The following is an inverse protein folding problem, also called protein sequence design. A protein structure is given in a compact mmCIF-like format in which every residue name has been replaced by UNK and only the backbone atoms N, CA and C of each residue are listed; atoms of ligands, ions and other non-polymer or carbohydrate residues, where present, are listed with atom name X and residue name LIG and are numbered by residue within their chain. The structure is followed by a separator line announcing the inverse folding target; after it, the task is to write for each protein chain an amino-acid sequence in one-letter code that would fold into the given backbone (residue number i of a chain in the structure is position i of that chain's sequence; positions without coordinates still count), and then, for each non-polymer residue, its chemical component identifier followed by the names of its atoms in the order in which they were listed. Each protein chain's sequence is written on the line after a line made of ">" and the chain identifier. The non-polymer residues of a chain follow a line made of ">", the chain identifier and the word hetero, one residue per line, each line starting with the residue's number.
data_IF_281689490063
#
_entry.id   IF_281689490063
#
_cell.length_a   1.000
_cell.length_b   1.000
_cell.length_c   1.000
_cell.angle_alpha   90.00
_cell.angle_beta   90.00
_cell.angle_gamma   90.00
#
_symmetry.space_group_name_H-M   'P 1'
#
loop_
_entity.id
_entity.type
_entity.pdbx_description
1 polymer ?
#
# COMPACT_ATOMS: atom_id res chain seq x y z
N UNK A 1 1.33 -2.87 0.90
CA UNK A 1 3.23 -2.05 1.02
C UNK A 1 3.06 -1.98 -0.58
N UNK A 2 2.90 -0.22 -0.74
CA UNK A 2 3.53 0.08 -1.79
C UNK A 2 4.74 0.69 -1.84
N UNK A 3 5.62 0.63 -0.71
CA UNK A 3 6.80 0.58 -0.35
C UNK A 3 6.98 2.31 -0.24
N UNK A 4 5.78 3.20 -0.65
CA UNK A 4 6.44 4.80 -0.16
C UNK A 4 5.11 4.98 0.74
N UNK A 5 5.39 6.49 1.20
CA UNK A 5 4.13 7.11 1.58
C UNK A 5 3.40 8.11 0.76
N UNK A 6 2.39 7.10 0.56
CA UNK A 6 1.59 7.01 -0.96
C UNK A 6 1.11 8.20 -1.04
N UNK A 7 0.46 9.02 -0.71
CA UNK A 7 -0.60 9.78 -0.39
C UNK A 7 0.88 11.21 -0.64
N UNK A 8 1.71 11.52 0.18
CA UNK A 8 2.86 12.67 0.20
C UNK A 8 3.45 12.21 -1.14
N UNK A 9 4.21 11.01 -1.47
CA UNK A 9 4.30 10.72 -2.96
C UNK A 9 3.50 11.31 -4.16
N UNK A 10 2.35 10.89 -3.77
CA UNK A 10 1.14 11.38 -5.03
C UNK A 10 1.41 13.13 -5.11
N UNK A 11 1.21 13.67 -4.06
CA UNK A 11 1.13 15.05 -3.48
C UNK A 11 2.61 15.88 -4.31
N UNK A 12 3.52 15.00 -4.05
CA UNK A 12 5.04 15.18 -4.61
C UNK A 12 5.05 14.96 -6.57
N UNK A 13 4.29 14.05 -6.96
CA UNK A 13 4.00 13.78 -8.09
C UNK A 13 3.56 14.57 -9.18
N UNK A 14 2.38 15.32 -8.55
CA UNK A 14 1.15 16.50 -9.13
C UNK A 14 1.72 17.84 -8.87
N UNK A 15 2.80 18.09 -7.58
CA UNK A 15 2.34 19.76 -7.66
C UNK A 15 4.48 20.14 -7.77
N UNK A 16 4.88 18.98 -7.38
CA UNK A 16 6.46 19.02 -6.95
C UNK A 16 7.13 18.47 -8.37
N UNK A 17 6.84 18.58 -9.27
CA UNK A 17 7.34 17.82 -10.52
C UNK A 17 7.65 16.39 -10.70
N UNK A 18 7.15 15.83 -9.86
CA UNK A 18 7.90 14.11 -9.60
C UNK A 18 9.25 14.48 -8.62
N UNK A 19 9.68 15.16 -7.74
CA UNK A 19 10.32 15.30 -6.74
C UNK A 19 10.28 15.14 -5.61
N UNK A 20 10.60 13.50 -5.29
CA UNK A 20 10.18 12.73 -4.50
C UNK A 20 10.89 12.83 -3.08
N UNK A 21 10.68 13.50 -2.01
CA UNK A 21 12.00 13.99 -0.90
C UNK A 21 11.41 13.35 0.29
N UNK A 22 12.11 12.14 0.68
CA UNK A 22 11.67 10.99 1.65
C UNK A 22 10.20 10.88 1.64
N UNK A 23 9.74 10.32 1.11
CA UNK A 23 8.29 9.94 0.61
C UNK A 23 8.61 8.12 0.20
N UNK A 24 9.98 7.59 -0.56
CA UNK A 24 10.32 6.51 -0.57
C UNK A 24 10.99 5.73 0.68
N UNK A 25 10.76 4.52 0.93
CA UNK A 25 11.23 3.61 2.11
C UNK A 25 11.99 2.77 1.75
N UNK A 26 13.19 3.20 1.73
CA UNK A 26 13.82 2.15 1.13
C UNK A 26 14.52 0.53 2.52
N UNK A 27 14.25 1.69 3.75
CA UNK A 27 14.61 0.62 5.01
C UNK A 27 13.30 0.18 5.73
N UNK A 28 12.35 -0.60 4.71
CA UNK A 28 11.59 -1.40 5.33
C UNK A 28 11.78 -2.84 5.39
N UNK A 29 11.45 -3.35 7.12
CA UNK A 29 11.78 -4.88 7.47
C UNK A 29 10.77 -5.49 6.52
N UNK A 30 11.09 -6.61 6.83
CA UNK A 30 10.34 -8.22 6.46
C UNK A 30 9.61 -7.92 7.44
N UNK A 31 7.73 -7.71 7.27
CA UNK A 31 6.58 -8.11 7.73
C UNK A 31 6.29 -9.29 8.04
N UNK A 32 6.80 -10.00 7.21
CA UNK A 32 6.29 -11.43 7.95
C UNK A 32 6.88 -12.07 8.31
N UNK A 33 8.61 -11.57 8.33
CA UNK A 33 9.22 -12.25 9.79
C UNK A 33 9.26 -11.28 11.10
N UNK A 34 8.45 -10.10 11.24
CA UNK A 34 8.14 -9.19 12.34
C UNK A 34 7.13 -9.90 12.70
N UNK A 35 6.13 -10.51 12.26
CA UNK A 35 4.81 -10.87 12.31
C UNK A 35 4.85 -12.66 13.02
N UNK A 36 5.78 -13.20 12.34
CA UNK A 36 6.81 -14.46 13.22
C UNK A 36 7.29 -14.61 14.48
N UNK A 37 8.00 -13.31 14.43
CA UNK A 37 8.91 -12.69 15.56
C UNK A 37 8.08 -12.70 16.75
N UNK A 38 6.75 -11.87 16.88
CA UNK A 38 5.58 -12.10 17.92
C UNK A 38 4.74 -13.13 18.31
N UNK A 39 4.89 -14.15 16.96
CA UNK A 39 4.16 -15.29 17.28
C UNK A 39 3.38 -15.92 16.64
N UNK A 40 2.56 -14.69 15.35
CA UNK A 40 2.16 -14.48 14.99
C UNK A 40 2.15 -15.66 13.19
N UNK A 41 0.59 -15.69 12.20
CA UNK A 41 1.07 -16.00 10.69
C UNK A 41 1.48 -14.46 10.14
N UNK A 42 2.65 -14.93 9.21
CA UNK A 42 3.16 -13.64 8.17
C UNK A 42 2.78 -14.56 7.20
N UNK A 43 1.82 -13.41 6.21
CA UNK A 43 1.52 -13.84 4.62
C UNK A 43 2.11 -12.63 3.85
N UNK A 44 2.87 -13.10 2.63
CA UNK A 44 3.16 -12.25 1.67
C UNK A 44 2.36 -12.72 0.60
N UNK A 45 1.96 -11.65 -0.36
CA UNK A 45 1.47 -11.89 -1.24
C UNK A 45 1.48 -10.49 -2.33
N UNK A 46 2.21 -10.81 -2.98
CA UNK A 46 3.15 -10.59 -4.39
C UNK A 46 2.24 -10.27 -5.72
N UNK A 47 1.69 -11.00 -5.94
CA UNK A 47 0.79 -11.08 -7.28
C UNK A 47 -0.43 -10.87 -7.06
N UNK A 48 -1.36 -10.52 -8.01
CA UNK A 48 -3.06 -10.42 -7.71
C UNK A 48 -3.85 -11.95 -7.99
N UNK A 49 -3.18 -12.68 -8.73
CA UNK A 49 -3.65 -14.17 -8.54
C UNK A 49 -3.50 -14.73 -7.21
N UNK A 50 -2.81 -14.39 -6.58
CA UNK A 50 -2.40 -15.03 -5.09
C UNK A 50 -3.33 -14.66 -4.24
N UNK A 51 -4.23 -14.03 -4.05
CA UNK A 51 -5.23 -12.97 -3.67
C UNK A 51 -6.44 -13.74 -2.63
N UNK A 52 -6.73 -14.38 -3.65
CA UNK A 52 -8.59 -15.18 -3.17
C UNK A 52 -7.72 -16.32 -2.44
N UNK A 53 -7.06 -17.36 -2.88
CA UNK A 53 -5.96 -18.20 -2.54
C UNK A 53 -5.44 -17.95 -0.96
N UNK A 54 -4.77 -16.51 -0.34
CA UNK A 54 -4.07 -15.96 0.53
C UNK A 54 -5.40 -15.33 1.66
N UNK A 55 -6.48 -15.18 0.86
CA UNK A 55 -7.76 -14.88 1.99
C UNK A 55 -8.61 -15.91 2.41
N UNK A 56 -8.78 -17.19 1.36
CA UNK A 56 -9.27 -18.11 2.26
C UNK A 56 -8.28 -18.69 3.05
N UNK A 57 -7.36 -19.31 2.83
CA UNK A 57 -6.31 -19.81 3.71
C UNK A 57 -6.20 -18.79 4.86
N UNK A 58 -6.17 -17.37 5.13
CA UNK A 58 -6.15 -16.61 6.21
C UNK A 58 -7.88 -17.02 7.09
N UNK A 59 -8.62 -16.34 6.42
CA UNK A 59 -10.02 -17.39 6.80
C UNK A 59 -9.95 -18.29 7.38
N UNK A 60 -9.45 -19.30 7.18
CA UNK A 60 -9.62 -20.59 8.28
C UNK A 60 -8.75 -21.06 8.97
N UNK A 61 -8.21 -19.88 9.62
CA UNK A 61 -7.24 -20.25 11.10
C UNK A 61 -8.12 -18.96 12.07
N UNK A 62 -9.14 -19.34 12.48
CA UNK A 62 -9.94 -18.52 13.19
C UNK A 62 -9.75 -18.43 14.45
N UNK A 63 -8.52 -18.94 15.03
CA UNK A 63 -8.06 -18.91 16.64
C UNK A 63 -6.59 -17.99 16.77
N UNK A 64 -5.91 -17.77 15.57
CA UNK A 64 -4.74 -17.23 14.84
C UNK A 64 -4.95 -15.83 14.25
N UNK A 65 -3.69 -15.01 15.16
CA UNK A 65 -3.51 -13.72 14.18
C UNK A 65 -2.86 -13.92 13.02
N UNK A 66 -3.50 -13.27 11.97
CA UNK A 66 -3.03 -13.29 10.19
C UNK A 66 -2.74 -12.30 10.12
N UNK A 67 -1.36 -11.69 9.84
CA UNK A 67 -0.52 -10.70 9.00
C UNK A 67 -0.42 -10.99 7.54
N UNK A 68 -0.88 -10.07 7.13
CA UNK A 68 -1.00 -9.93 5.40
C UNK A 68 -0.45 -8.47 4.64
N UNK A 69 1.01 -9.02 4.34
CA UNK A 69 0.99 -8.08 3.25
C UNK A 69 1.54 -8.21 1.78
N UNK A 70 0.01 -7.21 1.59
CA UNK A 70 -0.39 -7.44 0.11
C UNK A 70 0.55 -6.14 -0.51
N UNK A 71 1.94 -6.78 -1.41
CA UNK A 71 2.08 -5.38 -2.22
C UNK A 71 1.87 -5.31 -3.22
N UNK A 72 1.66 -3.80 -3.48
CA UNK A 72 0.78 -3.28 -4.16
C UNK A 72 1.57 -2.45 -4.78
N UNK A 73 1.22 -1.77 -6.13
CA UNK A 73 2.14 -0.76 -7.18
C UNK A 73 2.86 0.34 -6.50
N UNK A 74 3.98 0.63 -6.90
CA UNK A 74 4.49 1.99 -5.74
C UNK A 74 3.72 3.13 -5.97
N UNK A 75 3.26 3.49 -7.64
CA UNK A 75 3.15 4.44 -9.13
C UNK A 75 1.85 4.81 -8.37
N UNK A 76 0.94 3.81 -8.13
CA UNK A 76 -1.01 4.10 -8.24
C UNK A 76 -1.03 5.34 -7.85
N UNK A 77 -1.94 6.25 -7.75
CA UNK A 77 -2.46 7.10 -7.67
C UNK A 77 -4.01 7.11 -6.94
N UNK A 78 -4.20 7.92 -5.97
CA UNK A 78 -6.38 8.12 -6.17
C UNK A 78 -6.52 9.17 -7.13
N UNK A 79 -7.61 8.60 -7.31
CA UNK A 79 -8.89 9.32 -8.36
C UNK A 79 -10.08 9.29 -8.01
N UNK A 80 -11.38 10.07 -8.17
CA UNK A 80 -10.97 11.17 -8.88
C UNK A 80 -10.07 12.14 -7.38
N UNK A 81 -9.90 13.32 -8.04
CA UNK A 81 -8.95 14.44 -6.78
C UNK A 81 -9.48 15.79 -7.50
N UNK A 82 -10.15 16.38 -6.28
CA UNK A 82 -10.03 18.01 -6.35
C UNK A 82 -8.84 18.46 -5.57
N UNK A 83 -8.23 19.23 -6.32
CA UNK A 83 -7.35 19.75 -5.73
C UNK A 83 -7.58 20.82 -4.67
N UNK A 84 -6.68 21.13 -4.07
CA UNK A 84 -6.59 22.53 -2.96
C UNK A 84 -6.92 23.96 -3.78
N UNK A 85 -7.84 24.28 -3.29
CA UNK A 85 -8.44 25.85 -3.55
C UNK A 85 -9.89 25.49 -5.46
N UNK A 86 -9.51 24.51 -5.86
CA UNK A 86 -9.82 24.15 -6.80
C UNK A 86 -11.75 23.67 -6.65
N UNK A 87 -12.49 23.94 -7.65
CA UNK A 87 -13.93 23.63 -7.51
C UNK A 87 -14.58 22.22 -7.23
N UNK A 88 -15.79 21.26 -6.97
CA UNK A 88 -15.72 20.10 -6.98
C UNK A 88 -15.84 19.57 -8.66
N UNK A 89 -15.81 20.26 -9.70
CA UNK A 89 -16.27 20.18 -11.22
C UNK A 89 -14.70 20.37 -11.99
N UNK A 90 -13.82 20.77 -10.92
CA UNK A 90 -12.18 20.38 -11.79
C UNK A 90 -11.24 19.09 -11.29
N UNK A 91 -12.27 18.46 -10.96
CA UNK A 91 -11.24 17.22 -10.37
C UNK A 91 -10.32 16.40 -11.49
N UNK A 92 -9.04 15.90 -10.49
CA UNK A 92 -8.46 15.59 -11.70
C UNK A 92 -9.14 13.97 -11.86
N UNK A 93 -8.77 13.26 -12.80
CA UNK A 93 -9.41 12.03 -13.32
C UNK A 93 -8.19 11.31 -14.28
N UNK A 94 -8.41 10.29 -14.13
CA UNK A 94 -7.18 9.22 -14.65
C UNK A 94 -6.76 9.02 -16.27
#
# INVERSE_FOLDING_TARGET
>A
NNRYLGMVRQWQEFFYSGRYAMSYMEALPDFVKLAEAYGHVGMLIDKPADVEGALREAFKLKDRLVFMDFRTDPTENVYPMVPAGAGLNEMILV
#
